data_IF_970067020761
#
_entry.id   IF_970067020761
#
_cell.length_a   1.000
_cell.length_b   1.000
_cell.length_c   1.000
_cell.angle_alpha   90.00
_cell.angle_beta   90.00
_cell.angle_gamma   90.00
#
_symmetry.space_group_name_H-M   'P 1'
#
loop_
_entity.id
_entity.type
_entity.pdbx_description
1 polymer ?
#
# COMPACT_ATOMS: atom_id res chain seq x y z
N UNK A 1 8.86 13.94 -1.58
CA UNK A 1 8.80 13.88 -2.13
C UNK A 1 7.72 14.16 -2.13
N UNK A 2 7.74 14.08 -2.68
CA UNK A 2 7.20 14.11 -2.71
C UNK A 2 6.51 14.65 -3.06
N UNK A 3 6.18 14.60 -3.40
CA UNK A 3 5.34 14.55 -3.90
C UNK A 3 4.76 15.12 -4.36
N UNK A 4 5.56 15.32 -4.60
CA UNK A 4 4.68 15.36 -5.10
C UNK A 4 4.13 14.97 -5.26
N UNK A 5 4.09 15.23 -4.59
CA UNK A 5 3.02 14.74 -4.98
C UNK A 5 2.29 15.35 -5.58
N UNK A 6 2.17 15.63 -5.97
CA UNK A 6 1.37 15.60 -6.36
C UNK A 6 0.71 15.90 -5.96
N UNK A 7 0.63 15.74 -5.95
CA UNK A 7 -0.45 15.54 -5.33
C UNK A 7 -1.21 15.73 -5.66
N UNK A 8 -1.08 15.21 -5.51
CA UNK A 8 -2.07 15.58 -5.10
C UNK A 8 -3.20 14.86 -6.04
N UNK A 9 -3.00 15.24 -6.82
CA UNK A 9 -4.04 15.01 -8.05
C UNK A 9 -4.76 14.25 -8.57
N UNK A 10 -4.02 12.43 -7.85
CA UNK A 10 -4.85 11.12 -8.59
C UNK A 10 -5.50 10.45 -7.40
N UNK A 11 -6.05 10.66 -6.10
CA UNK A 11 -6.39 10.49 -5.06
C UNK A 11 -6.41 8.37 -5.82
N UNK A 12 -6.13 7.36 -4.40
CA UNK A 12 -6.03 6.05 -4.63
C UNK A 12 -7.69 5.61 -5.16
N UNK A 13 -8.31 5.90 -4.72
CA UNK A 13 -9.29 5.63 -4.98
C UNK A 13 -10.16 5.35 -6.26
N UNK A 14 -9.82 6.78 -6.86
CA UNK A 14 -10.08 7.17 -8.25
C UNK A 14 -9.43 6.58 -8.91
N UNK A 15 -8.08 5.76 -8.86
CA UNK A 15 -7.39 4.95 -9.08
C UNK A 15 -7.86 3.48 -9.52
N UNK A 16 -8.46 3.19 -8.42
CA UNK A 16 -9.12 1.60 -8.41
C UNK A 16 -10.21 2.06 -9.02
N UNK A 17 -11.15 3.00 -9.14
CA UNK A 17 -12.38 3.23 -9.93
C UNK A 17 -12.38 3.23 -11.43
N UNK A 18 -10.68 3.17 -11.92
CA UNK A 18 -10.36 2.91 -13.48
C UNK A 18 -10.40 1.18 -13.60
N UNK A 19 -9.58 0.81 -12.46
CA UNK A 19 -9.74 -0.89 -12.72
C UNK A 19 -10.76 -1.40 -11.61
N UNK A 20 -11.57 -1.58 -12.21
CA UNK A 20 -12.92 -2.39 -11.57
C UNK A 20 -11.91 -3.25 -10.34
N UNK A 21 -12.58 -3.01 -9.62
CA UNK A 21 -12.32 -3.68 -8.14
C UNK A 21 -12.38 -5.43 -8.72
N UNK A 22 -13.36 -6.08 -8.83
CA UNK A 22 -13.16 -7.52 -9.08
C UNK A 22 -11.94 -7.43 -9.76
N UNK A 23 -11.48 -6.79 -10.27
CA UNK A 23 -9.92 -7.29 -10.99
C UNK A 23 -8.20 -6.88 -10.31
N UNK A 24 -8.90 -6.70 -8.96
CA UNK A 24 -7.96 -6.54 -7.85
C UNK A 24 -7.70 -7.60 -6.80
N UNK A 25 -7.09 -8.25 -7.00
CA UNK A 25 -6.98 -9.32 -6.00
C UNK A 25 -5.82 -9.32 -4.54
N UNK A 26 -4.87 -8.80 -5.22
CA UNK A 26 -4.26 -8.56 -3.82
C UNK A 26 -3.17 -7.52 -3.44
N UNK A 27 -3.23 -6.79 -2.57
CA UNK A 27 -2.48 -5.35 -2.44
C UNK A 27 -2.03 -5.69 -0.90
N UNK A 28 -0.47 -5.11 -0.95
CA UNK A 28 0.61 -5.24 -0.18
C UNK A 28 0.83 -3.77 0.65
N UNK A 29 0.63 -3.38 1.49
CA UNK A 29 0.80 -2.23 2.65
C UNK A 29 2.16 -2.66 3.34
N UNK A 30 3.66 -2.55 2.62
CA UNK A 30 4.79 -2.51 3.55
C UNK A 30 4.73 -1.14 4.40
N UNK A 31 4.99 -0.59 5.33
CA UNK A 31 5.31 0.15 6.51
C UNK A 31 6.49 0.42 7.54
N UNK A 32 6.97 1.13 7.57
CA UNK A 32 8.00 1.12 8.11
C UNK A 32 7.67 1.53 10.04
N UNK A 33 8.44 0.67 10.86
CA UNK A 33 8.35 0.90 12.40
C UNK A 33 8.71 2.18 12.58
N UNK A 34 9.51 2.37 12.15
CA UNK A 34 10.72 4.19 12.25
C UNK A 34 9.44 5.10 12.07
N UNK A 35 9.51 6.01 13.12
CA UNK A 35 7.94 6.89 13.40
C UNK A 35 7.17 6.14 13.46
N UNK A 36 6.81 5.20 14.34
CA UNK A 36 6.05 4.30 14.11
C UNK A 36 4.49 4.78 14.16
N UNK A 37 4.14 5.82 15.29
CA UNK A 37 2.89 6.36 15.60
C UNK A 37 2.31 7.04 14.02
N UNK A 38 3.24 7.80 13.14
CA UNK A 38 2.82 8.43 12.08
C UNK A 38 2.29 7.18 11.10
N UNK A 39 3.63 6.25 10.80
CA UNK A 39 3.54 5.58 9.67
C UNK A 39 2.21 4.08 9.97
N UNK A 40 1.92 3.97 11.22
CA UNK A 40 0.81 3.42 11.66
C UNK A 40 -0.58 3.88 10.93
N UNK A 41 -0.83 5.41 11.64
CA UNK A 41 -1.73 6.22 11.20
C UNK A 41 -1.92 6.10 9.78
N UNK A 42 -1.04 6.40 8.78
CA UNK A 42 -1.19 6.03 7.05
C UNK A 42 -1.07 4.84 7.14
N UNK A 43 -0.92 3.07 7.26
CA UNK A 43 -0.84 2.26 7.21
C UNK A 43 -2.67 2.33 7.32
N UNK A 44 -3.19 2.32 8.24
CA UNK A 44 -4.64 2.33 9.22
C UNK A 44 -5.87 3.14 7.92
N UNK A 45 -4.90 4.18 7.45
CA UNK A 45 -5.66 5.08 6.80
C UNK A 45 -5.96 4.28 5.17
N UNK A 46 -4.65 3.90 4.86
CA UNK A 46 -4.44 3.55 3.58
C UNK A 46 -5.68 1.46 3.38
N UNK A 47 -5.49 1.46 4.65
CA UNK A 47 -6.25 -0.22 4.08
C UNK A 47 -7.40 0.11 5.04
N UNK A 48 -8.07 1.44 5.53
CA UNK A 48 -9.58 1.71 5.34
C UNK A 48 -9.45 2.46 4.06
N UNK A 49 -9.05 2.92 2.82
CA UNK A 49 -9.66 3.52 1.74
C UNK A 49 -9.68 2.11 1.27
N UNK A 50 -8.93 1.81 1.18
CA UNK A 50 -8.83 0.29 0.35
C UNK A 50 -10.17 -0.58 0.58
N UNK A 51 -10.49 -0.87 1.70
CA UNK A 51 -11.89 -1.65 2.08
C UNK A 51 -12.75 -0.24 1.68
N UNK A 52 -12.78 0.30 2.00
CA UNK A 52 -13.89 1.24 1.49
C UNK A 52 -14.00 1.42 0.14
N UNK A 53 -13.16 0.62 -0.85
CA UNK A 53 -13.09 0.90 -2.28
C UNK A 53 -13.93 -0.44 -2.62
N UNK A 54 -13.79 -0.94 -1.49
CA UNK A 54 -14.41 -2.44 -2.40
C UNK A 54 -13.91 -4.00 -1.98
N UNK A 55 -12.61 -3.40 -1.63
CA UNK A 55 -11.73 -4.44 -1.07
C UNK A 55 -12.15 -4.83 -0.23
N UNK A 56 -11.94 -6.84 0.00
CA UNK A 56 -11.93 -7.39 1.45
C UNK A 56 -10.53 -7.42 1.95
N UNK A 57 -11.11 -7.94 3.56
CA UNK A 57 -9.87 -7.26 4.34
C UNK A 57 -8.96 -8.46 4.32
N UNK A 58 -8.73 -9.78 3.63
CA UNK A 58 -8.01 -10.80 3.26
C UNK A 58 -7.51 -10.60 2.17
N UNK A 59 -6.93 -9.83 0.81
CA UNK A 59 -6.88 -9.46 -0.07
C UNK A 59 -5.88 -8.45 0.22
N UNK A 60 -6.10 -7.24 1.17
CA UNK A 60 -5.00 -6.57 2.14
C UNK A 60 -3.90 -7.41 3.23
N UNK A 61 -2.40 -7.57 2.87
CA UNK A 61 -1.41 -8.18 3.30
C UNK A 61 -1.13 -6.73 3.87
N UNK A 62 -0.47 -6.82 4.88
CA UNK A 62 0.47 -5.71 5.72
C UNK A 62 1.59 -6.34 6.10
N UNK A 63 2.67 -5.37 5.89
CA UNK A 63 4.13 -5.71 6.32
C UNK A 63 4.89 -4.81 6.66
N UNK A 64 5.18 -5.19 8.34
CA UNK A 64 5.90 -4.16 9.13
C UNK A 64 7.57 -4.40 8.76
N UNK A 65 8.74 -3.35 8.79
CA UNK A 65 9.83 -3.52 8.64
C UNK A 65 10.51 -2.61 9.56
N UNK A 66 11.72 -2.37 10.29
CA UNK A 66 12.48 -1.54 11.03
C UNK A 66 12.45 -0.33 10.09
N UNK A 67 13.33 -0.50 9.14
CA UNK A 67 13.21 1.28 8.79
C UNK A 67 13.25 1.07 7.36
N UNK A 68 13.51 2.32 6.56
CA UNK A 68 13.21 2.67 5.13
C UNK A 68 14.10 1.90 4.07
N UNK A 69 15.48 1.83 4.33
CA UNK A 69 16.14 0.45 3.73
C UNK A 69 15.55 -0.83 3.56
N UNK A 70 14.58 -1.64 4.47
CA UNK A 70 14.39 -2.43 4.38
C UNK A 70 13.04 -2.36 3.83
N UNK A 71 12.22 -0.97 3.52
CA UNK A 71 10.96 -0.99 2.71
C UNK A 71 11.15 -1.39 0.98
N UNK A 72 12.39 -0.79 1.29
CA UNK A 72 12.47 -0.83 -0.51
C UNK A 72 13.38 -2.55 -0.93
N UNK A 73 13.69 -3.25 -0.23
CA UNK A 73 14.27 -4.27 0.02
C UNK A 73 12.69 -5.33 0.01
N UNK A 74 12.06 -4.89 0.96
CA UNK A 74 10.56 -5.93 1.13
C UNK A 74 9.90 -5.79 -0.26
N UNK A 75 10.22 -4.39 -0.93
CA UNK A 75 8.84 -4.29 -2.07
C UNK A 75 9.52 -5.17 -3.19
N UNK A 76 10.99 -4.66 -3.37
CA UNK A 76 11.57 -5.94 -3.95
C UNK A 76 11.01 -7.53 -4.24
N UNK A 77 11.09 -8.02 -2.94
CA UNK A 77 11.26 -9.30 -3.16
C UNK A 77 9.45 -9.55 -2.92
N UNK A 78 8.51 -8.56 -2.78
CA UNK A 78 6.71 -8.71 -2.90
C UNK A 78 7.10 -8.03 -4.64
N UNK A 79 7.06 -7.82 -5.17
CA UNK A 79 7.02 -7.69 -6.80
C UNK A 79 7.91 -8.96 -7.28
N UNK A 80 8.75 -9.21 -6.66
CA UNK A 80 8.71 -11.01 -7.33
C UNK A 80 8.24 -12.14 -6.75
N UNK A 81 7.15 -12.04 -6.08
CA UNK A 81 6.62 -13.55 -5.33
C UNK A 81 6.15 -14.12 -6.36
N UNK A 82 5.94 -15.12 -6.06
CA UNK A 82 4.92 -16.31 -6.95
C UNK A 82 3.89 -15.97 -7.37
N UNK A 83 2.80 -15.62 -6.53
CA UNK A 83 1.72 -14.62 -6.75
C UNK A 83 1.61 -13.24 -6.75
N UNK A 84 1.85 -12.57 -7.38
CA UNK A 84 2.31 -11.24 -7.54
C UNK A 84 0.82 -10.43 -7.09
N UNK A 85 1.32 -9.38 -6.56
CA UNK A 85 0.65 -8.18 -6.26
C UNK A 85 0.07 -7.43 -7.34
N UNK A 86 -1.18 -6.96 -7.30
CA UNK A 86 -1.50 -6.01 -7.82
C UNK A 86 -1.45 -4.53 -7.52
N UNK A 87 -0.75 -4.34 -6.23
CA UNK A 87 0.12 -3.32 -5.60
C UNK A 87 0.56 -3.45 -4.51
N UNK A 88 1.36 -2.81 -4.81
CA UNK A 88 2.15 -2.30 -3.41
C UNK A 88 2.49 -0.85 -3.07
N UNK A 89 2.04 -0.78 -1.63
CA UNK A 89 2.02 0.49 -0.83
C UNK A 89 3.17 0.57 0.12
N UNK A 90 4.19 1.75 -0.21
CA UNK A 90 5.25 1.69 0.78
C UNK A 90 4.82 2.94 1.63
N UNK A 91 4.68 3.14 2.93
CA UNK A 91 5.12 4.16 3.82
C UNK A 91 6.41 4.20 4.54
N UNK A 92 7.09 4.82 4.80
CA UNK A 92 8.10 5.13 5.13
C UNK A 92 8.54 6.82 5.74
#
# INVERSE_FOLDING_TARGET
MSSQLHSQQTPAHYTLQHRRTADVHRIAVVYSEWNAEITHALRDGAVTTLLECGLERQQVETFSVPGAFELTYTATLLSEAAQPYDAIIVIG
#
